data_IF_010073480151
#
_entry.id   IF_010073480151
#
_cell.length_a   1.000
_cell.length_b   1.000
_cell.length_c   1.000
_cell.angle_alpha   90.00
_cell.angle_beta   90.00
_cell.angle_gamma   90.00
#
_symmetry.space_group_name_H-M   'P 1'
#
loop_
_entity.id
_entity.type
_entity.pdbx_description
1 polymer ?
#
# COMPACT_ATOMS: atom_id res chain seq x y z
N UNK A 1 18.89 27.00 7.04
CA UNK A 1 18.08 26.00 7.98
C UNK A 1 18.80 24.07 7.07
N UNK A 2 19.29 23.70 8.41
CA UNK A 2 20.05 22.58 8.74
C UNK A 2 18.66 21.46 8.40
N UNK A 3 19.27 19.89 8.42
CA UNK A 3 18.22 18.98 7.92
C UNK A 3 17.96 18.55 9.84
N UNK A 4 16.44 18.34 9.96
CA UNK A 4 16.05 17.87 11.09
C UNK A 4 17.19 15.93 10.95
N UNK A 5 17.80 15.69 11.84
CA UNK A 5 18.18 14.29 12.37
C UNK A 5 17.49 13.82 13.92
N UNK A 6 16.97 12.67 13.63
CA UNK A 6 16.64 12.15 15.08
C UNK A 6 17.54 10.96 15.76
N UNK A 7 17.03 10.47 16.57
CA UNK A 7 17.96 9.98 17.39
C UNK A 7 17.11 8.89 17.85
N UNK A 8 17.34 7.77 17.11
CA UNK A 8 16.42 6.34 18.12
C UNK A 8 17.78 5.56 18.85
N UNK A 9 17.56 5.39 20.39
CA UNK A 9 18.10 4.92 21.57
C UNK A 9 18.80 3.16 21.16
N UNK A 10 17.64 2.90 21.16
CA UNK A 10 17.74 1.57 21.24
C UNK A 10 16.29 0.54 20.73
N UNK A 11 16.40 -0.32 20.92
CA UNK A 11 15.10 -1.45 20.33
C UNK A 11 15.09 -2.76 22.02
N UNK A 12 13.63 -2.38 22.04
CA UNK A 12 13.02 -2.82 23.56
C UNK A 12 12.08 -3.91 22.66
N UNK A 13 12.53 -5.26 23.52
CA UNK A 13 11.11 -5.87 23.04
C UNK A 13 11.26 -6.33 21.43
N UNK A 14 12.23 -5.68 20.02
CA UNK A 14 12.08 -5.89 18.81
C UNK A 14 11.64 -4.96 18.66
N UNK A 15 10.74 -4.23 19.10
CA UNK A 15 10.46 -2.42 18.72
C UNK A 15 11.22 -1.38 19.04
N UNK A 16 11.21 0.00 18.79
CA UNK A 16 11.84 0.77 18.69
C UNK A 16 11.04 1.56 19.94
N UNK A 17 11.94 2.24 20.73
CA UNK A 17 11.19 3.47 22.10
C UNK A 17 10.02 4.21 21.86
N UNK A 18 8.92 4.05 22.07
CA UNK A 18 7.86 4.80 22.06
C UNK A 18 7.54 5.88 21.72
N UNK A 19 8.26 6.31 22.88
CA UNK A 19 8.63 7.92 23.51
C UNK A 19 9.66 8.57 21.78
N UNK A 20 10.03 8.48 21.23
CA UNK A 20 11.00 8.47 20.26
C UNK A 20 10.56 8.12 18.60
N UNK A 21 9.76 7.48 18.55
CA UNK A 21 9.21 6.51 17.75
C UNK A 21 7.83 8.04 17.30
N UNK A 22 7.39 8.72 18.93
CA UNK A 22 6.25 9.70 18.84
C UNK A 22 6.42 10.74 18.48
N UNK A 23 7.93 11.23 18.26
CA UNK A 23 8.25 12.28 18.36
C UNK A 23 8.52 12.69 16.76
N UNK A 24 9.34 11.72 16.61
CA UNK A 24 9.27 11.20 14.83
C UNK A 24 7.88 11.18 13.96
N UNK A 25 6.86 10.56 14.65
CA UNK A 25 5.73 10.56 13.64
C UNK A 25 4.83 12.44 13.75
N UNK A 26 5.32 12.92 14.91
CA UNK A 26 5.08 14.12 15.35
C UNK A 26 4.91 14.82 13.94
N UNK A 27 6.49 14.73 14.16
CA UNK A 27 7.43 15.80 12.81
C UNK A 27 6.81 15.54 11.30
N UNK A 28 7.07 14.03 11.33
CA UNK A 28 6.52 13.14 9.91
C UNK A 28 4.77 14.20 9.61
N UNK A 29 4.23 14.19 10.32
CA UNK A 29 2.89 14.34 10.65
C UNK A 29 2.51 16.09 10.15
N UNK A 30 3.58 17.19 10.07
CA UNK A 30 3.10 18.24 10.12
C UNK A 30 4.16 18.69 8.72
N UNK A 31 5.29 17.67 8.57
CA UNK A 31 5.78 17.84 7.25
C UNK A 31 4.64 18.41 6.32
N UNK A 32 5.69 19.63 5.26
CA UNK A 32 5.02 20.12 4.50
C UNK A 32 6.11 19.99 3.39
N UNK A 33 5.19 19.53 2.32
CA UNK A 33 5.82 18.80 1.33
C UNK A 33 5.63 19.76 0.31
N UNK A 34 7.37 20.04 -0.72
CA UNK A 34 7.87 21.14 -1.78
C UNK A 34 7.23 20.40 -2.94
N UNK A 35 6.08 20.74 -3.83
CA UNK A 35 5.77 20.49 -5.13
C UNK A 35 6.57 20.01 -6.03
N UNK A 36 7.57 19.39 -6.47
CA UNK A 36 8.34 19.37 -7.92
C UNK A 36 7.68 19.23 -9.14
N UNK A 37 8.21 19.75 -9.68
CA UNK A 37 8.09 19.96 -11.13
C UNK A 37 7.57 18.62 -11.86
N UNK A 38 8.12 17.63 -12.00
CA UNK A 38 7.79 16.28 -12.29
C UNK A 38 6.92 15.71 -12.02
N UNK A 39 6.41 15.73 -10.80
CA UNK A 39 5.09 15.32 -9.82
C UNK A 39 3.70 16.23 -10.43
N UNK A 40 3.77 17.50 -10.66
CA UNK A 40 2.77 18.37 -10.75
C UNK A 40 2.80 17.84 -12.49
N UNK A 41 3.70 17.64 -13.15
CA UNK A 41 3.43 17.44 -14.52
C UNK A 41 2.80 16.49 -14.98
N UNK A 42 3.28 15.17 -14.04
CA UNK A 42 3.29 13.67 -14.81
C UNK A 42 1.52 12.90 -13.79
N UNK A 43 1.09 12.40 -14.52
CA UNK A 43 0.02 11.44 -13.74
C UNK A 43 0.99 10.29 -13.62
N UNK A 44 0.95 9.85 -12.12
CA UNK A 44 1.46 8.35 -11.08
C UNK A 44 0.98 7.57 -10.41
N UNK A 45 0.91 6.89 -10.57
CA UNK A 45 0.19 5.38 -9.76
C UNK A 45 1.84 4.26 -8.95
N UNK A 46 1.52 4.79 -6.88
CA UNK A 46 2.23 3.83 -6.75
C UNK A 46 1.08 2.32 -6.56
N UNK A 47 1.49 1.30 -7.24
CA UNK A 47 0.70 -0.20 -7.14
C UNK A 47 0.82 -0.25 -5.81
N UNK A 48 -0.23 -0.53 -5.46
CA UNK A 48 -0.56 -1.41 -3.57
C UNK A 48 -1.10 -2.46 -3.78
N UNK A 49 -1.86 -2.75 -5.03
CA UNK A 49 -2.22 -3.89 -4.70
C UNK A 49 -2.84 -4.84 -7.07
N UNK A 50 -1.89 -5.71 -6.79
CA UNK A 50 -2.31 -6.01 -8.69
C UNK A 50 -3.03 -7.24 -8.22
N UNK A 51 -3.46 -8.16 -9.81
CA UNK A 51 -4.11 -9.31 -9.79
C UNK A 51 -3.79 -9.39 -10.85
N UNK A 52 -3.80 -10.95 -11.26
CA UNK A 52 -3.65 -11.16 -12.71
C UNK A 52 -5.11 -11.72 -12.83
N UNK A 53 -5.51 -11.09 -14.14
CA UNK A 53 -7.12 -11.85 -14.76
C UNK A 53 -6.91 -12.52 -16.11
N UNK A 54 -5.56 -13.04 -16.48
CA UNK A 54 -5.55 -14.16 -17.35
C UNK A 54 -6.67 -15.43 -17.18
N UNK A 55 -6.55 -15.56 -17.92
CA UNK A 55 -7.99 -17.33 -18.16
C UNK A 55 -6.14 -18.27 -17.55
N UNK A 56 -6.73 -19.21 -16.51
CA UNK A 56 -6.25 -20.09 -16.14
C UNK A 56 -5.54 -21.08 -17.34
N UNK A 57 -6.39 -21.19 -17.81
CA UNK A 57 -6.04 -22.37 -19.29
C UNK A 57 -5.18 -21.94 -20.29
N UNK A 58 -5.08 -21.09 -20.64
CA UNK A 58 -4.26 -20.26 -21.37
C UNK A 58 -2.76 -20.40 -20.66
N UNK A 59 -2.50 -19.94 -19.15
CA UNK A 59 -1.01 -20.19 -18.97
C UNK A 59 -1.26 -21.17 -18.79
N UNK A 60 -1.79 -22.54 -18.39
CA UNK A 60 -1.39 -23.95 -18.65
C UNK A 60 -1.09 -23.90 -19.74
N UNK A 61 -1.59 -23.81 -21.03
CA UNK A 61 -1.17 -23.89 -22.77
C UNK A 61 0.10 -23.51 -22.52
N UNK A 62 0.54 -22.67 -22.39
CA UNK A 62 1.35 -21.82 -22.43
C UNK A 62 1.87 -20.53 -21.19
N UNK A 63 3.14 -21.55 -20.40
CA UNK A 63 3.13 -20.10 -19.04
C UNK A 63 3.59 -18.81 -19.53
N UNK A 64 4.51 -18.71 -20.69
CA UNK A 64 4.62 -17.56 -20.98
C UNK A 64 4.18 -16.38 -22.14
N UNK A 65 2.51 -17.15 -21.66
CA UNK A 65 1.86 -16.25 -22.58
C UNK A 65 1.70 -14.76 -21.78
N UNK A 66 0.81 -13.56 -22.85
CA UNK A 66 1.21 -12.77 -21.85
C UNK A 66 -0.54 -12.66 -21.55
N UNK A 67 0.09 -11.52 -20.34
CA UNK A 67 -0.86 -11.34 -19.38
C UNK A 67 -1.69 -9.90 -19.13
N UNK A 68 -2.61 -10.28 -18.86
CA UNK A 68 -3.80 -9.18 -18.25
C UNK A 68 -3.83 -8.50 -16.94
N UNK A 69 -3.45 -7.57 -16.45
CA UNK A 69 -2.84 -7.68 -15.35
C UNK A 69 -3.85 -6.14 -15.08
N UNK A 70 -4.41 -6.68 -13.74
CA UNK A 70 -4.91 -5.09 -12.84
C UNK A 70 -4.41 -4.68 -12.00
N UNK A 71 -3.73 -3.37 -12.03
CA UNK A 71 -3.31 -2.39 -11.04
C UNK A 71 -3.75 -1.38 -10.25
N UNK A 72 -3.89 -2.01 -9.08
CA UNK A 72 -4.74 -0.65 -7.91
C UNK A 72 -3.97 -0.14 -7.35
N UNK A 73 -4.55 1.46 -6.63
CA UNK A 73 -3.80 1.91 -6.03
C UNK A 73 -4.51 3.31 -6.06
N UNK A 74 -3.53 4.72 -5.65
CA UNK A 74 -4.02 6.06 -5.45
C UNK A 74 -3.37 6.72 -6.90
N UNK A 75 -4.06 7.47 -7.33
CA UNK A 75 -3.47 8.52 -8.51
C UNK A 75 -3.13 9.53 -8.12
N UNK A 76 -1.75 10.31 -8.53
CA UNK A 76 -1.14 11.08 -7.63
C UNK A 76 -0.76 11.60 -8.94
N UNK A 77 -0.83 13.09 -9.09
CA UNK A 77 0.17 14.25 -10.02
C UNK A 77 -1.34 14.78 -10.54
N UNK A 78 -1.10 14.74 -11.85
CA UNK A 78 -2.40 14.80 -12.77
C UNK A 78 -3.12 13.79 -13.39
N UNK A 79 -4.94 14.39 -13.33
CA UNK A 79 -5.44 13.33 -13.65
C UNK A 79 -4.87 12.11 -14.74
N UNK A 80 -4.99 10.85 -14.94
CA UNK A 80 -4.66 9.74 -15.56
C UNK A 80 -5.99 9.41 -16.81
N UNK A 81 -5.42 9.68 -17.96
CA UNK A 81 -6.45 9.18 -18.79
C UNK A 81 -6.30 8.08 -19.75
N UNK A 82 -7.02 7.46 -19.93
CA UNK A 82 -7.04 6.04 -20.60
C UNK A 82 -6.29 5.67 -22.08
N UNK A 83 -6.26 7.13 -23.14
CA UNK A 83 -5.57 7.20 -24.21
C UNK A 83 -3.66 7.72 -23.73
N UNK A 84 -3.44 7.47 -22.41
CA UNK A 84 -2.29 7.73 -22.65
C UNK A 84 -1.13 6.85 -22.49
N UNK A 85 -0.25 6.65 -22.89
CA UNK A 85 0.50 5.27 -22.70
C UNK A 85 1.00 5.80 -21.42
N UNK A 86 1.36 4.01 -20.38
CA UNK A 86 2.01 4.21 -19.15
C UNK A 86 3.21 3.47 -19.26
N UNK A 87 4.38 4.32 -18.58
CA UNK A 87 5.38 3.14 -17.95
C UNK A 87 5.61 2.99 -16.88
N UNK A 88 5.92 1.55 -17.08
CA UNK A 88 5.80 0.36 -15.67
C UNK A 88 7.78 0.35 -15.42
N UNK A 89 7.98 0.51 -14.47
CA UNK A 89 9.34 1.06 -14.21
C UNK A 89 10.15 -0.75 -14.02
N UNK A 90 11.01 -0.86 -14.90
CA UNK A 90 11.22 -2.77 -15.08
C UNK A 90 10.35 -3.38 -15.88
N UNK A 91 9.91 -3.00 -16.11
CA UNK A 91 8.98 -3.78 -17.46
C UNK A 91 9.07 -3.20 -18.99
N UNK A 92 8.84 -1.49 -18.90
CA UNK A 92 8.80 -0.78 -20.14
C UNK A 92 7.12 -0.17 -20.23
N UNK A 93 7.29 0.21 -21.91
CA UNK A 93 5.64 0.97 -21.87
C UNK A 93 4.85 0.71 -23.04
N UNK A 94 3.36 0.89 -22.01
CA UNK A 94 2.58 -0.32 -22.32
C UNK A 94 1.17 0.88 -22.64
N UNK A 95 0.32 0.01 -22.88
CA UNK A 95 -1.17 0.96 -23.05
C UNK A 95 -2.11 0.50 -22.11
N UNK A 96 -2.94 1.66 -21.60
CA UNK A 96 -4.10 1.15 -20.50
C UNK A 96 -5.15 0.57 -21.47
N UNK A 97 -5.55 -0.21 -20.98
CA UNK A 97 -7.02 -1.25 -21.33
C UNK A 97 -8.06 -0.85 -20.76
N UNK A 98 -8.11 -0.54 -19.60
CA UNK A 98 -9.32 0.09 -18.83
C UNK A 98 -9.04 1.02 -17.74
N UNK A 99 -9.36 1.90 -16.89
CA UNK A 99 -9.33 2.60 -15.84
C UNK A 99 -11.06 2.21 -14.94
N UNK A 100 -10.99 2.21 -14.33
CA UNK A 100 -12.43 2.30 -12.95
C UNK A 100 -11.83 2.70 -11.72
N UNK A 101 -12.55 3.56 -11.50
CA UNK A 101 -12.54 4.43 -9.62
C UNK A 101 -13.18 3.63 -8.72
N UNK A 102 -12.77 3.22 -7.66
CA UNK A 102 -13.24 2.51 -6.24
C UNK A 102 -13.28 3.32 -5.15
N UNK A 103 -13.90 3.48 -4.23
CA UNK A 103 -14.28 3.94 -3.09
C UNK A 103 -12.77 3.92 -2.38
N UNK A 104 -12.48 4.74 -1.72
CA UNK A 104 -11.13 4.65 -0.78
C UNK A 104 -11.05 4.17 0.08
N UNK A 105 -10.32 3.03 0.49
CA UNK A 105 -10.30 2.40 1.28
C UNK A 105 -9.71 2.44 3.00
N UNK A 106 -9.38 3.73 2.65
CA UNK A 106 -8.28 4.54 4.26
C UNK A 106 -9.27 6.21 3.77
N UNK A 107 -10.85 6.30 4.44
CA UNK A 107 -11.50 7.23 3.77
C UNK A 107 -10.86 8.11 4.81
N UNK A 108 -10.89 9.58 4.56
CA UNK A 108 -10.23 10.70 5.85
C UNK A 108 -11.77 11.01 6.01
N UNK A 109 -11.71 11.37 7.65
CA UNK A 109 -12.52 11.46 8.67
C UNK A 109 -13.03 13.13 8.08
N UNK A 110 -14.74 12.60 8.16
CA UNK A 110 -15.47 13.95 7.98
C UNK A 110 -15.37 14.82 8.96
N UNK A 111 -15.44 14.89 9.87
CA UNK A 111 -14.97 16.26 11.41
C UNK A 111 -13.75 16.18 11.62
N UNK A 112 -13.54 17.40 10.55
CA UNK A 112 -12.26 18.09 10.51
C UNK A 112 -11.98 18.54 11.70
N UNK A 113 -13.07 19.17 12.64
CA UNK A 113 -12.64 20.14 13.40
C UNK A 113 -12.03 19.51 14.76
N UNK A 114 -12.01 18.22 14.77
CA UNK A 114 -11.35 17.59 16.35
C UNK A 114 -9.53 17.62 15.95
N UNK A 115 -9.40 17.81 17.09
CA UNK A 115 -7.66 17.80 17.34
C UNK A 115 -6.97 16.88 17.36
N UNK A 116 -7.64 15.46 17.76
CA UNK A 116 -6.95 14.08 17.99
C UNK A 116 -7.89 13.54 17.26
N UNK A 117 -7.51 12.28 17.03
CA UNK A 117 -8.08 11.48 16.32
C UNK A 117 -8.63 10.50 16.77
N UNK A 118 -9.77 9.74 17.12
CA UNK A 118 -10.86 8.60 17.60
C UNK A 118 -9.22 6.84 17.57
N UNK A 119 -9.71 6.07 17.84
CA UNK A 119 -8.78 4.74 17.30
C UNK A 119 -9.95 4.21 16.38
N UNK A 120 -11.18 4.39 16.02
CA UNK A 120 -11.82 4.14 14.82
C UNK A 120 -11.84 5.13 13.66
N UNK A 121 -10.41 5.78 14.01
CA UNK A 121 -10.62 6.84 12.65
C UNK A 121 -8.99 6.70 12.22
N UNK A 122 -8.45 5.66 12.81
CA UNK A 122 -6.65 5.09 12.75
C UNK A 122 -7.44 3.78 11.49
N UNK A 123 -7.53 4.41 10.33
CA UNK A 123 -7.26 3.04 9.12
C UNK A 123 -6.07 2.70 8.84
N UNK A 124 -5.47 1.00 8.29
CA UNK A 124 -4.71 0.75 7.93
C UNK A 124 -4.76 -0.15 6.69
N UNK A 125 -4.26 -0.09 5.61
CA UNK A 125 -4.70 -0.35 4.58
C UNK A 125 -3.30 -0.88 3.83
N UNK A 126 -3.25 -2.30 3.84
CA UNK A 126 -2.23 -2.73 3.64
C UNK A 126 -2.36 -4.03 3.14
N UNK A 127 -2.76 -4.23 1.86
CA UNK A 127 -3.35 -5.11 1.17
C UNK A 127 -1.83 -7.06 1.73
N UNK A 128 -0.73 -6.43 0.93
CA UNK A 128 0.10 -7.60 1.05
C UNK A 128 0.91 -7.58 2.42
N UNK A 129 0.81 -6.81 3.88
CA UNK A 129 1.32 -7.08 4.65
C UNK A 129 0.97 -7.62 6.33
N UNK A 130 -0.15 -8.52 5.96
CA UNK A 130 -0.45 -9.70 6.82
C UNK A 130 -1.61 -8.39 8.09
N UNK A 131 -1.82 -7.50 7.94
CA UNK A 131 -2.74 -6.58 8.55
C UNK A 131 -4.17 -7.23 9.27
N UNK A 132 -4.09 -7.22 10.65
CA UNK A 132 -4.27 -8.43 11.35
C UNK A 132 -4.48 -10.09 11.24
N UNK A 133 -3.19 -10.08 10.89
CA UNK A 133 -3.01 -11.50 10.75
C UNK A 133 -3.61 -12.38 9.72
N UNK A 134 -3.85 -11.63 8.38
CA UNK A 134 -4.32 -11.97 7.54
C UNK A 134 -3.56 -11.60 6.06
N UNK A 135 -2.56 -12.36 5.28
CA UNK A 135 -1.80 -12.72 4.10
C UNK A 135 -2.54 -13.23 3.36
N UNK A 136 -2.94 -12.17 1.86
CA UNK A 136 -2.98 -12.94 0.84
C UNK A 136 -1.91 -12.87 0.12
N UNK A 137 -1.93 -14.13 -0.66
CA UNK A 137 -0.83 -14.76 -1.62
C UNK A 137 -1.97 -15.03 -2.61
N UNK A 138 -1.20 -15.49 -3.78
CA UNK A 138 -2.16 -15.23 -4.96
C UNK A 138 -3.07 -16.28 -5.40
N UNK A 139 -2.59 -17.47 -4.72
CA UNK A 139 -4.01 -18.76 -4.78
C UNK A 139 -4.31 -19.05 -3.40
N UNK A 140 -3.78 -18.32 -2.40
CA UNK A 140 -4.03 -18.84 -0.69
C UNK A 140 -3.96 -17.52 -0.17
N UNK A 141 -4.98 -17.61 0.80
CA UNK A 141 -5.06 -16.87 2.52
C UNK A 141 -4.33 -17.79 3.11
N UNK A 142 -3.23 -16.86 3.64
CA UNK A 142 -2.66 -17.04 5.64
C UNK A 142 -3.59 -16.76 6.39
N UNK A 143 -3.97 -17.00 7.16
CA UNK A 143 -4.58 -16.80 8.90
C UNK A 143 -3.81 -16.90 9.89
N UNK A 144 -2.76 -16.07 10.39
CA UNK A 144 -2.23 -16.18 11.66
C UNK A 144 -3.57 -16.12 13.06
N UNK A 145 -3.57 -17.83 13.58
CA UNK A 145 -4.44 -17.99 14.56
C UNK A 145 -3.57 -17.89 15.90
N UNK A 146 -3.50 -16.97 16.55
CA UNK A 146 -3.04 -16.38 17.72
C UNK A 146 -3.06 -17.03 18.71
N UNK A 147 -2.59 -18.34 19.09
CA UNK A 147 -2.23 -18.93 19.82
C UNK A 147 -3.35 -20.23 20.61
N UNK A 148 -4.95 -19.89 20.36
CA UNK A 148 -5.54 -20.93 21.27
C UNK A 148 -6.61 -22.13 20.16
N UNK A 149 -5.44 -22.75 18.96
CA UNK A 149 -6.02 -23.15 18.42
C UNK A 149 -5.07 -24.49 17.90
N UNK A 150 -3.87 -24.17 18.83
CA UNK A 150 -2.92 -25.32 18.69
C UNK A 150 -3.36 -26.96 18.75
N UNK A 151 -3.87 -27.29 17.66
CA UNK A 151 -3.98 -28.89 18.05
C UNK A 151 -2.62 -29.50 18.26
N UNK A 152 -2.43 -29.55 19.45
CA UNK A 152 -0.77 -30.60 19.82
C UNK A 152 -1.97 -31.47 19.64
N UNK A 153 -1.19 -32.57 18.90
CA UNK A 153 -1.55 -33.89 18.17
C UNK A 153 -0.70 -34.82 19.51
N UNK A 154 -1.11 -35.09 20.46
CA UNK A 154 -0.74 -35.94 21.63
C UNK A 154 -0.48 -37.29 21.05
N UNK A 155 0.87 -36.99 20.53
CA UNK A 155 1.06 -38.72 20.60
C UNK A 155 1.39 -39.34 21.69
#
# INVERSE_FOLDING_TARGET
>A
PGAKLFYLSGILHGEYLRNEIKNLSRFISVMKFRPLQWRTTHSYLLGDRYEDLTNQELIRKNPKCDRNISLYGYIRGVPLKKETAVHIAGLGDLKICDISCLPDPCPLPEQIKKRALIEKEKFVYAPFSGVGGIVYDKDAVYIELGGSHSHSKRT
#
